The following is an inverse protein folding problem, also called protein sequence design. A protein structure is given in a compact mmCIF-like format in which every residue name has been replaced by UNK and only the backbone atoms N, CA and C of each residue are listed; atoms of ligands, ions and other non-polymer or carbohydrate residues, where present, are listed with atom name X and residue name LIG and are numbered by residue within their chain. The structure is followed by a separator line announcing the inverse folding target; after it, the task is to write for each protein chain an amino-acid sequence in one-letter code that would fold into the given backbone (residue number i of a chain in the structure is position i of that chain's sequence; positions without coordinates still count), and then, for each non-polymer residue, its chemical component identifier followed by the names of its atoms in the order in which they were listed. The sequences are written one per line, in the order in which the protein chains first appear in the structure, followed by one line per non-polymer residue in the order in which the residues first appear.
data_IF_292477891410
#
_entry.id   IF_292477891410
#
_cell.length_a   1.000
_cell.length_b   1.000
_cell.length_c   1.000
_cell.angle_alpha   90.00
_cell.angle_beta   90.00
_cell.angle_gamma   90.00
#
_symmetry.space_group_name_H-M   'P 1'
#
loop_
_entity.id
_entity.type
_entity.pdbx_description
1 polymer ?
#
# COMPACT_ATOMS: atom_id res chain seq x y z
N UNK A 1 15.68 23.81 6.96
CA UNK A 1 14.74 22.79 6.15
C UNK A 1 14.76 21.98 5.29
N UNK A 2 16.15 22.01 4.26
CA UNK A 2 16.72 21.37 3.29
C UNK A 2 16.89 19.88 3.42
N UNK A 3 17.58 19.88 4.42
CA UNK A 3 17.96 18.19 5.06
C UNK A 3 17.03 17.67 5.25
N UNK A 4 15.58 17.93 6.12
CA UNK A 4 14.55 17.50 6.26
C UNK A 4 13.49 16.84 5.21
N UNK A 5 13.46 17.52 4.19
CA UNK A 5 12.89 17.25 2.68
C UNK A 5 13.94 16.79 1.73
N UNK A 6 15.58 16.53 1.96
CA UNK A 6 16.22 15.62 1.67
C UNK A 6 15.83 13.67 1.71
N UNK A 7 15.94 13.71 3.64
CA UNK A 7 15.20 12.56 4.23
C UNK A 7 13.86 12.17 3.91
N UNK A 8 13.15 12.92 3.57
CA UNK A 8 11.28 12.72 3.37
C UNK A 8 11.70 12.43 1.77
N UNK A 9 12.15 12.83 1.05
CA UNK A 9 12.42 12.41 -0.16
C UNK A 9 13.05 10.74 -0.41
N UNK A 10 13.89 10.58 0.36
CA UNK A 10 14.29 9.65 0.10
C UNK A 10 13.82 8.38 1.07
N UNK A 11 12.54 8.86 1.91
CA UNK A 11 11.70 8.13 2.31
C UNK A 11 10.55 8.00 1.49
N UNK A 12 10.24 8.51 0.10
CA UNK A 12 9.69 8.28 -0.85
C UNK A 12 8.07 8.99 -0.08
N UNK A 13 8.18 10.21 0.18
CA UNK A 13 7.24 10.85 1.09
C UNK A 13 6.45 11.54 -0.44
N UNK A 14 7.30 11.64 -1.41
CA UNK A 14 6.61 12.87 -2.64
C UNK A 14 5.71 11.08 -3.45
N UNK A 15 5.72 9.95 -3.41
CA UNK A 15 5.09 9.22 -4.33
C UNK A 15 3.77 8.74 -3.36
N UNK A 16 3.51 9.14 -1.70
CA UNK A 16 2.53 9.11 -1.55
C UNK A 16 1.23 9.60 -1.50
N UNK A 17 1.59 10.79 -2.14
CA UNK A 17 0.44 12.14 -2.81
C UNK A 17 0.24 11.87 -3.87
N UNK A 18 -1.39 11.65 -4.55
CA UNK A 18 -1.67 11.27 -5.87
C UNK A 18 -1.85 12.69 -6.56
N UNK A 19 -1.79 14.10 -5.80
CA UNK A 19 -2.24 15.18 -6.50
C UNK A 19 -1.47 16.51 -6.40
N UNK A 20 0.01 16.11 -6.43
CA UNK A 20 1.21 16.55 -6.12
C UNK A 20 1.46 17.67 -7.26
N UNK A 21 2.06 18.78 -7.37
CA UNK A 21 2.88 19.30 -8.25
C UNK A 21 4.28 18.66 -8.61
N UNK A 22 4.50 18.12 -9.94
CA UNK A 22 5.56 17.84 -10.13
C UNK A 22 6.38 18.31 -9.49
N UNK A 23 6.74 19.53 -10.01
CA UNK A 23 8.11 20.82 -9.64
C UNK A 23 7.90 21.86 -8.13
N UNK A 24 8.45 22.20 -7.86
CA UNK A 24 8.68 23.14 -7.01
C UNK A 24 9.74 23.92 -7.51
N UNK A 25 9.58 25.49 -7.19
CA UNK A 25 10.35 26.48 -7.60
C UNK A 25 10.66 26.79 -6.15
N UNK A 26 12.07 27.11 -7.06
CA UNK A 26 13.40 27.40 -6.05
C UNK A 26 12.96 28.80 -5.70
N UNK A 27 12.32 29.67 -5.70
CA UNK A 27 12.13 30.75 -4.61
C UNK A 27 10.94 30.76 -3.68
N UNK A 28 10.33 29.63 -3.96
CA UNK A 28 9.42 29.05 -2.93
C UNK A 28 9.77 28.51 -1.70
N UNK A 29 10.59 27.45 -2.20
CA UNK A 29 11.74 26.75 -1.29
C UNK A 29 12.24 27.98 -0.56
N UNK A 30 13.13 28.54 -0.94
CA UNK A 30 13.91 29.83 -0.31
C UNK A 30 12.76 30.55 0.90
N UNK A 31 11.57 30.89 0.48
CA UNK A 31 10.91 31.50 1.45
C UNK A 31 9.98 30.43 2.41
N UNK A 32 9.96 29.65 2.29
CA UNK A 32 9.42 28.24 2.93
C UNK A 32 10.34 27.90 4.04
N UNK A 33 11.80 27.79 3.48
CA UNK A 33 12.89 27.73 4.69
C UNK A 33 13.45 28.82 5.46
N UNK A 34 13.00 30.46 5.14
CA UNK A 34 13.10 31.05 6.04
C UNK A 34 11.73 31.00 7.15
N UNK A 35 10.71 30.91 7.20
CA UNK A 35 9.66 30.60 7.79
C UNK A 35 9.29 29.62 8.71
N UNK A 36 10.02 28.44 7.76
CA UNK A 36 9.96 27.49 8.67
C UNK A 36 10.93 27.34 9.61
N UNK A 37 12.29 28.11 9.33
CA UNK A 37 12.95 28.23 10.33
C UNK A 37 12.63 29.46 11.62
N UNK A 38 11.67 30.66 10.97
CA UNK A 38 11.37 31.69 11.85
C UNK A 38 10.04 30.53 13.03
N UNK A 39 9.48 29.63 13.04
CA UNK A 39 8.80 29.23 13.67
C UNK A 39 8.75 28.25 14.35
N UNK A 40 10.15 27.25 13.32
CA UNK A 40 10.32 26.10 14.41
C UNK A 40 11.60 25.56 14.45
N UNK A 41 12.68 26.53 14.30
CA UNK A 41 13.90 26.50 14.65
C UNK A 41 14.40 26.87 15.83
N UNK A 42 15.49 26.40 16.42
CA UNK A 42 15.72 25.82 17.80
C UNK A 42 17.47 26.59 17.46
N UNK A 43 17.73 26.80 18.61
CA UNK A 43 18.71 28.03 19.31
C UNK A 43 20.03 27.15 18.56
N UNK A 44 20.20 26.29 18.58
CA UNK A 44 21.31 25.59 17.74
C UNK A 44 21.28 25.42 15.95
N UNK A 45 20.03 25.91 15.82
CA UNK A 45 19.50 25.90 14.07
C UNK A 45 19.50 24.51 13.71
N UNK A 46 19.37 23.34 14.64
CA UNK A 46 18.39 22.31 14.60
C UNK A 46 16.88 22.30 14.18
N UNK A 47 16.31 21.28 13.39
CA UNK A 47 14.86 21.25 13.46
C UNK A 47 14.20 19.98 14.27
N UNK A 48 13.36 19.63 14.60
CA UNK A 48 13.05 19.04 15.29
C UNK A 48 11.79 18.20 14.33
N UNK A 49 11.82 17.06 14.11
CA UNK A 49 11.19 15.97 13.45
C UNK A 49 10.94 14.89 14.11
N UNK A 50 9.41 14.50 14.03
CA UNK A 50 9.06 13.34 14.30
C UNK A 50 8.41 12.08 12.85
N UNK A 51 8.67 11.57 12.83
CA UNK A 51 7.99 10.77 11.54
C UNK A 51 7.32 9.26 12.16
N UNK A 52 6.50 9.25 11.41
CA UNK A 52 5.59 7.91 11.84
C UNK A 52 5.95 7.18 10.32
N UNK A 53 6.36 5.82 10.31
CA UNK A 53 5.96 5.21 9.17
C UNK A 53 4.97 4.16 9.03
N UNK A 54 4.20 4.35 8.68
CA UNK A 54 3.05 3.09 7.90
C UNK A 54 3.52 2.03 7.04
N UNK A 55 3.79 0.67 7.00
CA UNK A 55 3.97 0.25 6.62
C UNK A 55 2.69 -1.02 5.82
N UNK A 56 2.53 -0.82 4.96
CA UNK A 56 1.65 -1.94 4.14
C UNK A 56 1.82 -2.91 3.50
N UNK A 57 1.67 -4.59 3.58
CA UNK A 57 1.79 -5.60 2.69
C UNK A 57 0.70 -5.92 2.25
N UNK A 58 0.99 -6.14 0.61
CA UNK A 58 0.18 -6.51 -0.44
C UNK A 58 0.54 -7.66 -0.94
N UNK A 59 -0.72 -8.68 -0.92
CA UNK A 59 -0.35 -9.86 -1.90
C UNK A 59 -1.21 -9.12 -3.36
N UNK A 60 -0.30 -9.61 -4.83
CA UNK A 60 -0.53 -9.54 -5.87
C UNK A 60 -0.87 -10.50 -6.28
N UNK A 61 -1.65 -10.50 -7.01
CA UNK A 61 -2.53 -12.25 -7.71
C UNK A 61 -1.32 -13.11 -8.43
N UNK A 62 -1.27 -14.25 -8.25
CA UNK A 62 -0.15 -15.06 -9.09
C UNK A 62 -0.86 -15.50 -10.64
N UNK A 63 -0.05 -15.58 -11.25
CA UNK A 63 -0.52 -15.78 -12.56
C UNK A 63 -1.27 -17.54 -12.77
N UNK A 64 -1.04 -18.37 -11.32
CA UNK A 64 -1.73 -19.53 -11.17
C UNK A 64 -2.65 -19.65 -10.13
N UNK A 65 -3.18 -18.06 -9.71
CA UNK A 65 -4.08 -18.04 -8.92
C UNK A 65 -5.49 -18.55 -9.77
N UNK A 66 -6.21 -19.67 -8.67
CA UNK A 66 -7.40 -20.07 -8.68
C UNK A 66 -8.41 -19.04 -9.03
N UNK A 67 -9.08 -18.65 -10.24
CA UNK A 67 -10.05 -17.95 -10.50
C UNK A 67 -11.80 -18.22 -9.41
N UNK A 68 -11.92 -17.42 -8.85
CA UNK A 68 -13.23 -17.58 -8.53
C UNK A 68 -14.75 -18.11 -9.48
N UNK A 69 -14.91 -19.90 -8.90
CA UNK A 69 -15.95 -19.80 -9.94
C UNK A 69 -16.97 -19.32 -9.85
N UNK A 70 -17.97 -19.63 -10.83
CA UNK A 70 -18.67 -18.64 -11.72
C UNK A 70 -20.30 -19.08 -10.68
N UNK A 71 -20.90 -17.86 -10.00
CA UNK A 71 -21.79 -18.01 -8.98
C UNK A 71 -22.76 -19.46 -9.87
N UNK A 72 -23.68 -20.37 -9.06
CA UNK A 72 -24.18 -21.05 -9.59
C UNK A 72 -23.38 -22.64 -10.28
N UNK A 73 -22.12 -22.47 -10.75
CA UNK A 73 -21.62 -23.53 -11.01
C UNK A 73 -21.65 -24.74 -10.46
N UNK A 74 -22.28 -24.94 -9.29
CA UNK A 74 -22.50 -26.12 -7.93
C UNK A 74 -22.61 -27.27 -8.83
N UNK A 75 -21.85 -27.85 -9.16
CA UNK A 75 -22.72 -29.54 -9.82
C UNK A 75 -23.42 -30.75 -8.41
N UNK A 76 -22.69 -30.25 -7.40
CA UNK A 76 -22.72 -31.00 -6.29
C UNK A 76 -24.02 -30.41 -4.98
N UNK A 77 -24.89 -30.81 -4.66
CA UNK A 77 -25.43 -30.33 -3.31
C UNK A 77 -24.42 -30.27 -1.84
N UNK A 78 -23.99 -29.39 -1.03
CA UNK A 78 -23.58 -29.32 0.04
C UNK A 78 -24.19 -30.52 1.22
N UNK A 79 -25.63 -30.62 1.26
CA UNK A 79 -25.95 -31.91 1.86
C UNK A 79 -25.19 -33.16 1.23
N UNK A 80 -24.92 -33.31 0.42
CA UNK A 80 -24.41 -34.62 0.26
C UNK A 80 -22.99 -34.91 0.05
N UNK A 81 -22.07 -34.15 0.57
CA UNK A 81 -20.63 -33.78 0.68
C UNK A 81 -20.54 -35.01 1.62
N UNK A 82 -21.15 -35.84 2.88
CA UNK A 82 -20.88 -36.74 3.28
C UNK A 82 -20.15 -38.06 2.92
N UNK A 83 -21.03 -38.43 1.65
CA UNK A 83 -21.17 -39.18 0.74
C UNK A 83 -20.15 -39.51 -0.39
N UNK A 84 -19.72 -38.44 -0.69
CA UNK A 84 -18.61 -38.43 -1.53
C UNK A 84 -17.32 -38.77 -0.70
N UNK A 85 -16.99 -37.60 0.61
CA UNK A 85 -15.96 -38.14 1.45
C UNK A 85 -15.81 -39.39 2.16
N UNK A 86 -16.85 -40.73 2.36
CA UNK A 86 -16.93 -41.76 2.33
C UNK A 86 -16.65 -42.68 1.01
N UNK A 87 -16.78 -41.95 -0.23
CA UNK A 87 -16.36 -42.85 -1.55
C UNK A 87 -17.13 -43.44 -1.88
N UNK A 88 -18.72 -43.06 -1.98
CA UNK A 88 -20.35 -44.06 -1.88
C UNK A 88 -20.37 -43.52 -3.22
N UNK A 89 -19.90 -42.06 -3.79
CA UNK A 89 -19.89 -41.59 -4.96
C UNK A 89 -18.71 -41.08 -5.75
N UNK A 90 -18.94 -41.11 -6.57
CA UNK A 90 -17.75 -40.33 -7.37
C UNK A 90 -17.43 -39.17 -7.74
N UNK A 91 -16.28 -38.57 -7.93
CA UNK A 91 -16.16 -37.20 -8.40
C UNK A 91 -17.09 -36.47 -9.22
N UNK A 92 -17.67 -35.59 -9.40
CA UNK A 92 -17.98 -34.18 -10.12
C UNK A 92 -16.80 -34.30 -11.34
N UNK A 93 -16.13 -35.12 -11.92
CA UNK A 93 -15.41 -34.88 -13.23
C UNK A 93 -14.12 -35.81 -13.25
N UNK A 94 -14.54 -37.10 -13.63
CA UNK A 94 -13.84 -38.49 -14.01
C UNK A 94 -14.52 -38.55 -15.25
N UNK A 95 -14.13 -37.93 -16.24
CA UNK A 95 -14.98 -37.79 -18.00
C UNK A 95 -13.06 -37.77 -18.00
#
# INVERSE_FOLDING_TARGET
MFALLYDLQCMSESNAAKNRSPNLRRDILIAADSIYRAMFGQENGAYPATFQVISFIGWRPGPLMPKPAKRGSQNVSFKDLSKIIEGKQPLPSEK
#
